data_IF_377650115332
#
_entry.id   IF_377650115332
#
_cell.length_a   1.000
_cell.length_b   1.000
_cell.length_c   1.000
_cell.angle_alpha   90.00
_cell.angle_beta   90.00
_cell.angle_gamma   90.00
#
_symmetry.space_group_name_H-M   'P 1'
#
loop_
_entity.id
_entity.type
_entity.pdbx_description
1 polymer ?
#
# COMPACT_ATOMS: atom_id res chain seq x y z
N UNK A 1 57.58 -65.91 -14.09
CA UNK A 1 57.78 -64.68 -14.16
C UNK A 1 56.62 -63.57 -14.64
N UNK A 2 56.15 -62.85 -13.51
CA UNK A 2 55.88 -61.52 -13.68
C UNK A 2 56.46 -60.92 -14.99
N UNK A 3 54.33 -60.62 -15.53
CA UNK A 3 54.20 -58.81 -15.13
C UNK A 3 52.52 -58.77 -15.91
N UNK A 4 51.78 -58.88 -15.35
CA UNK A 4 50.75 -57.51 -14.90
C UNK A 4 49.87 -56.47 -16.07
N UNK A 5 49.02 -56.74 -16.11
CA UNK A 5 47.65 -55.76 -16.02
C UNK A 5 48.23 -54.79 -16.92
N UNK A 6 46.74 -54.09 -17.79
CA UNK A 6 46.09 -53.12 -17.68
C UNK A 6 44.84 -52.97 -18.31
N UNK A 7 43.85 -53.40 -17.57
CA UNK A 7 42.81 -52.75 -17.19
C UNK A 7 42.53 -51.33 -18.05
N UNK A 8 41.16 -51.43 -19.28
CA UNK A 8 41.55 -49.80 -19.68
C UNK A 8 39.66 -49.58 -19.01
N UNK A 9 39.89 -48.50 -18.22
CA UNK A 9 39.25 -47.79 -17.62
C UNK A 9 38.19 -46.54 -18.50
N UNK A 10 37.63 -46.69 -18.99
CA UNK A 10 36.58 -45.99 -19.76
C UNK A 10 36.38 -45.03 -18.36
N UNK A 11 36.74 -43.34 -18.61
CA UNK A 11 36.55 -42.43 -18.01
C UNK A 11 35.71 -41.95 -18.34
N UNK A 12 34.05 -42.00 -17.99
CA UNK A 12 32.76 -41.25 -18.61
C UNK A 12 33.12 -39.73 -18.06
N UNK A 13 33.45 -38.62 -18.77
CA UNK A 13 33.33 -37.20 -17.93
C UNK A 13 31.35 -37.06 -18.27
N UNK A 14 31.57 -36.82 -16.67
CA UNK A 14 30.23 -36.25 -16.40
C UNK A 14 30.46 -34.32 -16.18
N UNK A 15 30.15 -33.72 -16.87
CA UNK A 15 29.85 -32.42 -17.10
C UNK A 15 28.60 -32.11 -16.23
N UNK A 16 29.23 -31.50 -14.45
CA UNK A 16 27.71 -31.05 -14.04
C UNK A 16 27.93 -29.91 -14.56
N UNK A 17 26.55 -29.23 -15.78
CA UNK A 17 26.59 -27.61 -15.83
C UNK A 17 25.49 -27.09 -14.37
N UNK A 18 26.31 -26.60 -13.72
CA UNK A 18 25.56 -25.78 -12.48
C UNK A 18 25.45 -24.70 -12.90
N UNK A 19 23.59 -25.01 -14.01
CA UNK A 19 22.84 -23.41 -13.60
C UNK A 19 22.75 -22.72 -12.62
N UNK A 20 23.98 -21.44 -12.73
CA UNK A 20 23.32 -20.51 -11.61
C UNK A 20 22.24 -20.33 -12.20
N UNK A 21 20.92 -20.36 -11.45
CA UNK A 21 19.80 -19.51 -10.88
C UNK A 21 20.20 -18.99 -10.21
N UNK A 22 20.28 -17.51 -11.18
CA UNK A 22 19.85 -16.27 -10.44
C UNK A 22 18.88 -16.36 -9.75
N UNK A 23 18.88 -16.15 -8.25
CA UNK A 23 17.89 -15.98 -7.36
C UNK A 23 17.61 -14.71 -8.08
N UNK A 24 16.06 -14.75 -9.04
CA UNK A 24 14.92 -13.40 -8.92
C UNK A 24 14.82 -13.01 -7.59
N UNK A 25 15.45 -12.35 -6.74
CA UNK A 25 14.60 -11.71 -5.64
C UNK A 25 13.19 -10.74 -5.75
N UNK A 26 11.95 -11.99 -6.35
CA UNK A 26 10.92 -10.96 -6.48
C UNK A 26 11.07 -10.84 -4.92
N UNK A 27 10.48 -9.02 -5.45
CA UNK A 27 10.01 -8.38 -4.49
C UNK A 27 8.96 -9.07 -3.84
N UNK A 28 8.89 -9.39 -2.78
CA UNK A 28 7.78 -9.97 -2.12
C UNK A 28 6.69 -8.74 -1.38
N UNK A 29 5.24 -9.23 -2.24
CA UNK A 29 3.88 -8.39 -1.89
C UNK A 29 4.49 -7.77 -0.14
N UNK A 30 4.54 -6.90 0.26
CA UNK A 30 4.56 -6.44 1.63
C UNK A 30 2.82 -5.79 1.70
N UNK A 31 2.06 -6.80 2.99
CA UNK A 31 1.20 -6.48 3.83
C UNK A 31 1.01 -6.56 5.22
N UNK A 32 0.58 -5.78 5.10
CA UNK A 32 0.24 -5.25 6.77
C UNK A 32 -1.29 -5.90 7.24
N UNK A 33 -1.70 -6.34 8.45
CA UNK A 33 -3.25 -6.55 8.53
C UNK A 33 -3.55 -6.06 10.22
N UNK A 34 -4.46 -5.59 9.92
CA UNK A 34 -5.68 -6.08 11.61
C UNK A 34 -6.72 -7.04 11.43
N UNK A 35 -7.53 -6.77 12.06
CA UNK A 35 -8.75 -7.86 12.50
C UNK A 35 -9.69 -7.74 11.56
N UNK A 36 -9.92 -6.53 10.85
CA UNK A 36 -11.14 -5.97 9.94
C UNK A 36 -10.35 -6.23 8.41
N UNK A 37 -9.35 -6.28 8.39
CA UNK A 37 -8.58 -5.94 6.54
C UNK A 37 -7.22 -5.95 6.87
N UNK A 38 -6.82 -6.35 5.43
CA UNK A 38 -5.35 -6.11 4.56
C UNK A 38 -5.28 -5.44 3.96
N UNK A 39 -3.89 -4.63 3.72
CA UNK A 39 -3.32 -3.71 2.86
C UNK A 39 -2.33 -4.22 2.52
N UNK A 40 -2.11 -4.87 0.88
CA UNK A 40 -0.75 -5.20 0.76
C UNK A 40 -0.70 -4.38 -0.47
N UNK A 41 1.35 -3.71 -0.69
CA UNK A 41 1.34 -3.31 -1.45
C UNK A 41 2.11 -4.17 -2.52
N UNK A 42 2.51 -3.95 -4.08
CA UNK A 42 2.61 -5.00 -4.74
C UNK A 42 3.31 -3.67 -5.80
N UNK A 43 3.83 -4.86 -6.77
CA UNK A 43 4.78 -3.99 -7.96
C UNK A 43 5.96 -3.36 -7.06
N UNK A 44 6.91 -3.80 -7.49
CA UNK A 44 8.39 -2.98 -7.24
C UNK A 44 9.09 -2.24 -8.39
N UNK A 45 9.00 -0.57 -8.12
CA UNK A 45 9.59 0.07 -9.31
C UNK A 45 10.77 1.02 -8.60
N UNK A 46 11.92 0.98 -8.60
CA UNK A 46 12.89 1.93 -8.38
C UNK A 46 13.27 2.07 -7.14
N UNK A 47 12.52 1.40 -6.32
CA UNK A 47 12.20 1.46 -4.58
C UNK A 47 11.28 1.77 -4.15
N UNK A 48 10.14 2.11 -5.08
CA UNK A 48 9.04 2.21 -4.82
C UNK A 48 8.14 1.07 -4.84
N UNK A 49 6.60 0.49 -4.00
CA UNK A 49 5.43 0.32 -4.68
C UNK A 49 4.84 1.13 -5.56
N UNK A 50 4.33 0.28 -6.53
CA UNK A 50 3.28 1.25 -7.34
C UNK A 50 1.62 0.96 -7.38
N UNK A 51 1.02 -0.68 -6.62
CA UNK A 51 -0.24 -1.00 -6.15
C UNK A 51 -0.01 -0.99 -4.76
N UNK A 52 -1.28 -0.39 -4.54
CA UNK A 52 -1.97 -1.07 -2.82
C UNK A 52 -3.58 -1.57 -2.98
N UNK A 53 -3.26 -2.26 -2.13
CA UNK A 53 -4.76 -3.27 -1.96
C UNK A 53 -5.33 -3.47 -1.00
N UNK A 54 -6.52 -3.01 -0.65
CA UNK A 54 -7.56 -3.46 0.41
C UNK A 54 -7.93 -4.81 -0.07
N UNK A 55 -7.94 -5.82 1.27
CA UNK A 55 -8.73 -7.20 1.03
C UNK A 55 -9.65 -7.16 2.75
N UNK A 56 -10.69 -8.08 2.49
CA UNK A 56 -11.58 -7.84 2.97
C UNK A 56 -12.09 -9.61 2.49
N UNK A 57 -12.42 -10.15 3.72
CA UNK A 57 -13.69 -11.34 3.07
C UNK A 57 -13.11 -11.90 1.69
N UNK A 58 -11.61 -12.09 1.47
CA UNK A 58 -10.99 -13.01 0.39
C UNK A 58 -11.67 -11.69 -1.12
N UNK A 59 -12.00 -10.99 -0.94
CA UNK A 59 -12.50 -9.31 -1.89
C UNK A 59 -11.25 -9.23 -1.77
N UNK A 60 -10.60 -8.21 -2.90
CA UNK A 60 -9.21 -7.73 -2.87
C UNK A 60 -9.24 -6.96 -3.61
N UNK A 61 -9.08 -4.99 -3.82
CA UNK A 61 -9.81 -3.96 -4.49
C UNK A 61 -8.45 -2.99 -4.48
N UNK A 62 -7.94 -2.58 -5.84
CA UNK A 62 -6.83 -1.76 -5.52
C UNK A 62 -7.12 -0.22 -4.70
N UNK A 63 -6.66 0.22 -4.67
CA UNK A 63 -6.57 1.33 -4.06
C UNK A 63 -5.46 2.70 -4.98
N UNK A 64 -6.06 3.59 -5.19
CA UNK A 64 -6.32 4.70 -6.64
C UNK A 64 -5.82 4.01 -8.04
N UNK A 65 -6.95 3.35 -8.57
CA UNK A 65 -6.49 2.38 -9.35
C UNK A 65 -6.13 3.40 -11.00
N UNK A 66 -6.32 4.49 -10.67
CA UNK A 66 -6.54 5.79 -11.60
C UNK A 66 -5.03 6.50 -11.96
N UNK A 67 -4.41 6.70 -11.02
CA UNK A 67 -3.55 7.76 -11.01
C UNK A 67 -1.69 6.75 -10.48
N UNK A 68 -1.15 7.50 -11.18
CA UNK A 68 0.34 6.80 -11.41
C UNK A 68 0.95 7.33 -10.05
N UNK A 69 0.76 6.25 -8.92
CA UNK A 69 1.32 6.75 -7.62
C UNK A 69 2.44 5.56 -7.05
N UNK A 70 3.32 6.00 -6.08
CA UNK A 70 4.34 5.11 -5.75
C UNK A 70 4.54 5.81 -3.95
N UNK A 71 4.51 4.27 -3.43
CA UNK A 71 4.44 4.10 -1.99
C UNK A 71 5.47 3.80 -1.33
N UNK A 72 5.72 4.14 -0.08
CA UNK A 72 6.81 3.64 0.63
C UNK A 72 6.63 2.49 1.11
N UNK A 73 7.66 2.17 1.93
CA UNK A 73 7.47 0.65 3.07
C UNK A 73 6.83 1.16 4.03
N UNK A 74 5.48 0.26 4.43
CA UNK A 74 4.87 0.44 5.90
C UNK A 74 5.17 -0.92 6.75
N UNK A 75 5.02 0.23 8.15
CA UNK A 75 5.40 -0.60 9.43
C UNK A 75 4.07 -0.78 10.31
N UNK A 76 4.16 -1.60 11.33
CA UNK A 76 2.85 -2.01 12.47
C UNK A 76 3.15 -0.19 13.18
N UNK A 77 3.79 0.38 13.33
CA UNK A 77 4.03 1.83 13.72
C UNK A 77 2.73 2.68 12.77
N UNK A 78 2.57 2.53 11.61
CA UNK A 78 2.29 3.28 10.91
C UNK A 78 0.14 3.03 10.97
N UNK A 79 0.28 2.28 12.05
CA UNK A 79 -1.49 1.92 12.28
C UNK A 79 -1.49 2.55 13.86
N UNK A 80 -2.93 3.22 14.16
CA UNK A 80 -3.47 3.74 14.96
C UNK A 80 -3.74 2.81 15.73
N UNK A 81 -3.60 3.39 17.26
CA UNK A 81 -4.12 2.24 18.48
C UNK A 81 -5.40 1.56 17.80
N UNK A 82 -5.03 0.21 18.37
CA UNK A 82 -6.15 -0.68 17.96
C UNK A 82 -6.00 -0.66 16.11
N UNK A 83 -5.41 -0.66 15.42
CA UNK A 83 -5.23 -0.66 14.25
C UNK A 83 -6.43 -0.56 13.38
N UNK A 84 -7.47 0.56 13.78
CA UNK A 84 -8.11 1.05 13.16
C UNK A 84 -8.38 1.70 12.21
N UNK A 85 -7.40 2.80 11.98
CA UNK A 85 -6.47 3.40 10.92
C UNK A 85 -5.06 3.32 10.43
N UNK A 86 -4.77 3.16 9.10
CA UNK A 86 -3.37 3.08 8.83
C UNK A 86 -3.46 4.12 7.75
N UNK A 87 -1.79 4.84 8.60
CA UNK A 87 -1.37 5.95 7.71
C UNK A 87 -0.06 5.31 6.11
N UNK A 88 -0.20 5.34 5.27
CA UNK A 88 0.32 5.23 4.17
C UNK A 88 0.89 6.21 3.33
N UNK A 89 2.21 6.65 3.09
CA UNK A 89 2.76 7.52 2.15
C UNK A 89 2.75 7.07 0.45
N UNK A 90 2.05 8.27 -0.17
CA UNK A 90 1.61 7.91 -1.23
C UNK A 90 2.85 9.25 -2.39
N UNK A 91 3.45 9.03 -3.37
CA UNK A 91 3.68 9.91 -4.22
C UNK A 91 3.00 9.71 -5.41
N UNK A 92 2.41 11.07 -6.08
CA UNK A 92 1.84 11.47 -7.41
C UNK A 92 2.91 11.85 -8.44
N UNK A 93 3.27 11.08 -8.97
CA UNK A 93 4.04 11.53 -10.29
C UNK A 93 3.72 12.35 -11.81
N UNK A 94 3.69 12.97 -12.21
CA UNK A 94 3.02 13.80 -13.34
C UNK A 94 3.66 14.13 -14.23
N UNK A 95 3.38 15.09 -15.65
CA UNK A 95 3.83 15.85 -16.76
C UNK A 95 2.76 16.94 -16.75
N UNK A 96 3.62 17.99 -16.63
CA UNK A 96 2.53 19.38 -17.30
C UNK A 96 3.38 19.80 -19.04
N UNK A 97 2.38 20.09 -19.46
CA UNK A 97 3.16 20.79 -20.85
C UNK A 97 2.75 22.12 -20.82
N UNK A 98 3.49 23.37 -20.97
CA UNK A 98 3.57 24.35 -21.25
C UNK A 98 4.35 25.03 -21.94
N UNK A 99 3.74 26.19 -22.35
CA UNK A 99 4.66 27.29 -23.64
C UNK A 99 5.90 26.80 -23.52
N UNK A 100 6.83 26.19 -22.75
CA UNK A 100 8.26 26.32 -22.45
C UNK A 100 8.63 24.29 -22.70
N UNK A 101 7.85 23.49 -22.58
CA UNK A 101 8.38 22.50 -22.20
C UNK A 101 7.43 21.48 -21.55
N UNK A 102 8.09 20.35 -21.53
CA UNK A 102 7.25 19.26 -20.40
C UNK A 102 8.41 19.36 -19.24
N UNK A 103 7.67 19.57 -17.90
CA UNK A 103 8.05 19.95 -16.48
C UNK A 103 7.11 18.27 -15.99
N UNK A 104 8.26 17.73 -15.31
CA UNK A 104 7.96 16.46 -14.14
C UNK A 104 7.51 17.64 -13.39
N UNK A 105 6.29 16.70 -12.33
CA UNK A 105 5.71 17.25 -11.15
C UNK A 105 5.52 15.98 -10.15
N UNK A 106 6.27 16.26 -8.73
CA UNK A 106 5.87 14.94 -8.10
C UNK A 106 5.61 15.67 -6.73
N UNK A 107 3.94 15.17 -5.80
CA UNK A 107 3.50 15.69 -5.21
C UNK A 107 3.32 14.09 -4.26
N UNK A 108 4.09 14.59 -2.62
CA UNK A 108 4.07 13.70 -1.75
C UNK A 108 2.55 14.01 -0.83
N UNK A 109 2.15 12.81 -0.14
CA UNK A 109 0.94 12.81 0.45
C UNK A 109 1.04 12.03 1.86
N UNK A 110 0.58 11.95 2.81
CA UNK A 110 -0.08 11.11 3.29
C UNK A 110 -1.79 10.85 3.30
N UNK A 111 -1.77 9.43 3.20
CA UNK A 111 -3.21 9.12 3.13
C UNK A 111 -3.72 8.30 4.27
N UNK A 112 -4.83 8.40 5.20
CA UNK A 112 -4.83 7.88 6.10
C UNK A 112 -6.42 6.60 6.04
N UNK A 113 -6.29 5.53 5.92
CA UNK A 113 -7.06 4.54 5.21
C UNK A 113 -7.69 3.83 6.83
N UNK A 114 -9.42 3.89 6.85
CA UNK A 114 -10.00 2.89 7.69
C UNK A 114 -9.98 1.37 7.80
N UNK A 115 -9.51 0.58 8.31
CA UNK A 115 -9.28 -0.52 7.87
C UNK A 115 -10.46 -1.40 8.23
N UNK A 116 -11.66 -0.93 8.72
CA UNK A 116 -12.99 -1.89 8.10
C UNK A 116 -13.28 -1.96 7.10
N UNK A 117 -13.86 -0.69 6.63
CA UNK A 117 -13.98 -0.60 4.84
C UNK A 117 -13.43 -0.71 4.01
N UNK A 118 -11.59 -0.04 4.58
CA UNK A 118 -10.63 0.11 3.34
C UNK A 118 -11.02 2.02 2.51
N UNK A 119 -12.12 2.25 3.41
CA UNK A 119 -12.09 3.44 3.45
C UNK A 119 -11.07 4.33 3.29
N UNK A 120 -11.06 5.49 2.67
CA UNK A 120 -10.04 6.63 2.29
C UNK A 120 -10.30 7.68 2.91
N UNK A 121 -10.09 8.19 4.14
CA UNK A 121 -11.19 8.91 4.78
C UNK A 121 -10.45 10.67 4.81
N UNK A 122 -8.81 10.63 4.74
CA UNK A 122 -7.95 11.66 4.72
C UNK A 122 -6.80 11.39 3.88
N UNK A 123 -6.57 12.66 3.38
CA UNK A 123 -5.04 12.64 2.56
C UNK A 123 -4.52 14.20 2.63
N UNK A 124 -3.41 14.37 2.83
CA UNK A 124 -2.72 15.54 3.30
C UNK A 124 -1.84 15.83 2.74
N UNK A 125 -1.22 16.61 2.59
CA UNK A 125 0.29 17.07 2.52
C UNK A 125 1.64 17.85 3.37
N UNK A 126 2.77 17.63 3.07
CA UNK A 126 3.70 18.57 3.52
C UNK A 126 3.83 18.16 5.23
N UNK A 127 3.85 19.47 6.03
CA UNK A 127 4.38 18.82 7.86
C UNK A 127 3.01 18.26 8.45
N UNK A 128 1.62 18.10 7.94
CA UNK A 128 0.73 17.20 8.19
C UNK A 128 1.23 15.99 8.21
N UNK A 129 1.91 15.37 7.36
CA UNK A 129 2.45 14.29 7.27
C UNK A 129 3.89 13.27 8.04
N UNK A 130 3.91 14.34 8.92
CA UNK A 130 5.10 14.22 9.43
C UNK A 130 4.92 14.25 11.15
N UNK A 131 3.26 13.98 11.17
CA UNK A 131 2.89 13.60 12.37
C UNK A 131 3.06 12.08 13.12
N UNK A 132 2.50 12.08 13.77
CA UNK A 132 2.20 10.43 14.70
C UNK A 132 0.91 10.35 15.29
N UNK A 133 0.57 8.70 15.28
CA UNK A 133 -0.30 8.33 15.76
C UNK A 133 -0.08 8.57 17.51
N UNK A 134 -1.19 9.16 18.41
CA UNK A 134 -1.74 9.53 19.83
C UNK A 134 -1.49 8.55 20.27
N UNK A 135 -0.45 8.26 21.70
CA UNK A 135 -0.46 6.86 22.30
C UNK A 135 -1.84 6.33 22.77
N UNK A 136 -2.55 6.85 22.71
CA UNK A 136 -4.54 6.76 23.14
C UNK A 136 -5.24 6.83 22.20
N UNK A 137 -6.25 5.90 21.33
CA UNK A 137 -6.84 5.89 20.55
C UNK A 137 -6.65 5.79 18.74
N UNK A 138 -7.44 7.10 18.67
CA UNK A 138 -7.29 7.60 16.72
C UNK A 138 -7.20 8.59 16.57
N UNK A 139 -6.53 9.52 17.16
CA UNK A 139 -5.84 10.64 16.83
C UNK A 139 -4.67 10.72 16.30
N UNK A 140 -4.37 11.72 15.33
CA UNK A 140 -3.22 12.14 14.57
C UNK A 140 -2.52 13.07 15.60
N UNK A 141 -1.35 13.30 16.31
CA UNK A 141 -0.72 14.14 16.31
C UNK A 141 -0.10 14.84 15.35
N UNK A 142 -0.22 16.26 15.51
CA UNK A 142 0.71 17.03 14.52
C UNK A 142 0.58 18.52 15.23
N UNK A 143 1.48 19.59 15.07
CA UNK A 143 2.36 20.94 15.66
C UNK A 143 1.88 20.45 16.96
N UNK A 144 1.38 19.49 17.83
CA UNK A 144 1.63 18.98 19.38
C UNK A 144 0.24 19.43 19.84
N UNK A 145 -0.49 19.03 18.74
CA UNK A 145 -2.29 18.88 18.73
C UNK A 145 -3.07 17.57 18.98
N UNK A 146 -4.05 17.31 19.31
CA UNK A 146 -4.48 15.86 18.28
C UNK A 146 -5.54 16.47 17.28
N UNK A 147 -5.61 15.63 16.44
CA UNK A 147 -6.46 16.20 14.96
C UNK A 147 -7.34 14.96 14.73
N UNK A 148 -8.38 15.06 14.75
CA UNK A 148 -9.13 13.59 14.26
C UNK A 148 -9.42 13.51 12.80
N UNK A 149 -8.37 12.46 12.46
CA UNK A 149 -8.45 11.94 11.31
C UNK A 149 -9.55 11.52 10.12
N UNK A 150 -10.70 11.51 10.98
CA UNK A 150 -11.80 11.11 10.11
C UNK A 150 -13.12 11.56 11.08
N UNK A 151 -13.60 12.58 10.34
CA UNK A 151 -14.46 13.38 10.79
C UNK A 151 -15.89 13.23 10.81
N UNK A 152 -16.30 11.88 9.86
CA UNK A 152 -17.64 11.49 9.41
C UNK A 152 -18.08 10.62 10.81
N UNK A 153 -19.57 11.35 11.41
CA UNK A 153 -19.98 10.47 11.72
C UNK A 153 -20.87 9.36 11.44
N UNK A 154 -20.56 8.21 11.53
CA UNK A 154 -21.16 6.79 11.20
C UNK A 154 -22.72 6.71 11.21
N UNK A 155 -23.40 7.50 12.46
CA UNK A 155 -24.89 7.93 11.91
C UNK A 155 -25.60 8.68 11.54
N UNK A 156 -24.97 9.53 10.50
CA UNK A 156 -25.22 10.38 9.75
C UNK A 156 -24.49 10.44 8.03
N UNK A 157 -26.09 10.71 7.62
CA UNK A 157 -25.55 10.31 6.05
C UNK A 157 -24.70 11.92 5.55
N UNK A 158 -23.72 11.46 4.63
CA UNK A 158 -22.67 11.86 3.91
C UNK A 158 -23.29 13.45 3.66
N UNK A 159 -22.83 14.38 3.27
CA UNK A 159 -23.35 15.44 2.75
C UNK A 159 -22.72 15.76 1.42
N UNK A 160 -23.02 17.07 0.44
CA UNK A 160 -22.33 16.80 -0.59
C UNK A 160 -20.96 17.14 -1.11
N UNK A 161 -21.02 18.39 -0.04
CA UNK A 161 -19.10 18.28 0.42
C UNK A 161 -18.55 17.12 1.01
N UNK A 162 -18.91 16.32 1.56
CA UNK A 162 -18.42 15.11 1.96
C UNK A 162 -17.73 14.13 0.64
N UNK A 163 -18.90 13.69 -0.03
CA UNK A 163 -18.77 12.98 -0.98
C UNK A 163 -17.89 13.41 -1.89
N UNK A 164 -17.93 14.69 -2.15
CA UNK A 164 -16.93 15.49 -3.14
C UNK A 164 -15.58 15.44 -2.39
N UNK A 165 -15.32 15.34 -1.27
CA UNK A 165 -13.57 15.64 -0.65
C UNK A 165 -13.36 13.79 -1.30
N UNK A 166 -14.45 13.03 -0.45
CA UNK A 166 -14.39 11.61 -0.63
C UNK A 166 -13.36 11.13 -2.38
N UNK A 167 -14.53 11.37 -2.91
CA UNK A 167 -14.58 11.41 -4.47
C UNK A 167 -13.01 12.28 -5.13
N UNK A 168 -12.39 13.27 -4.50
CA UNK A 168 -11.21 13.64 -5.39
C UNK A 168 -10.06 13.17 -4.41
N UNK A 169 -10.43 12.33 -2.94
CA UNK A 169 -8.97 11.26 -2.59
C UNK A 169 -8.92 10.10 -3.56
N UNK A 170 -10.09 9.67 -4.02
CA UNK A 170 -9.98 8.15 -4.28
C UNK A 170 -11.06 7.68 -5.54
N UNK A 171 -11.84 8.66 -5.84
CA UNK A 171 -12.81 8.53 -7.02
C UNK A 171 -14.25 7.76 -6.29
N UNK A 172 -14.78 7.59 -7.06
CA UNK A 172 -16.32 6.65 -6.72
C UNK A 172 -16.02 5.43 -6.09
N UNK A 173 -14.87 4.82 -6.47
CA UNK A 173 -14.57 3.45 -5.71
C UNK A 173 -14.28 3.68 -3.95
N UNK A 174 -13.48 4.66 -3.83
CA UNK A 174 -13.67 5.38 -2.34
C UNK A 174 -14.98 5.72 -2.16
N UNK A 175 -15.73 6.71 -2.35
CA UNK A 175 -17.05 6.96 -2.35
C UNK A 175 -18.11 5.72 -1.87
N UNK A 176 -17.71 4.73 -2.60
CA UNK A 176 -17.95 3.36 -2.22
C UNK A 176 -17.79 2.93 -0.79
N UNK A 177 -16.99 2.66 -1.01
CA UNK A 177 -15.98 2.46 0.35
C UNK A 177 -16.66 2.80 1.62
N UNK A 178 -16.44 4.16 1.73
CA UNK A 178 -16.73 5.34 2.42
C UNK A 178 -18.07 5.23 3.04
N UNK A 179 -19.07 4.98 2.44
CA UNK A 179 -20.81 4.59 2.51
C UNK A 179 -21.21 3.34 2.10
N UNK A 180 -20.31 2.64 2.23
CA UNK A 180 -21.49 1.13 2.12
C UNK A 180 -21.01 0.83 3.37
N UNK A 181 -22.27 0.26 3.26
CA UNK A 181 -22.87 -0.25 4.90
C UNK A 181 -21.67 -1.31 5.29
N UNK A 182 -21.15 -0.93 6.83
CA UNK A 182 -21.27 -1.80 7.90
C UNK A 182 -22.21 -2.81 7.58
N UNK A 183 -21.59 -4.26 7.39
CA UNK A 183 -22.88 -5.11 7.72
C UNK A 183 -23.94 -5.11 8.46
N UNK A 184 -25.02 -4.78 8.29
CA UNK A 184 -26.20 -4.26 8.68
C UNK A 184 -26.80 -6.12 7.64
N UNK A 185 -26.34 -7.07 8.03
CA UNK A 185 -27.13 -8.58 8.07
C UNK A 185 -28.88 -8.21 8.38
N UNK A 186 -29.27 -7.98 7.22
CA UNK A 186 -31.10 -8.33 7.63
C UNK A 186 -31.45 -9.34 8.21
N UNK A 187 -31.46 -9.45 9.01
CA UNK A 187 -32.16 -10.39 10.10
C UNK A 187 -33.83 -11.22 9.55
#
# INVERSE_FOLDING_TARGET
MKIMIKKIILIASLLAATSNIGACAQDSPTSLKSQSGEITFSTHEQSYWTKVFFSKNGISEQLFPDEKSYFDEVTDSDFSNGKIYLKINKIVRGTVYDDTGEEEYDRAYCVFIEMVSGCIVRQETGSFCGGAWGDEGNAWIWAGEEVIIDERDPRKALNESDLESLSEIGGADNVNRCTGTNGLSDG
#
